data_IF_426912268643
#
_entry.id   IF_426912268643
#
_cell.length_a   1.000
_cell.length_b   1.000
_cell.length_c   1.000
_cell.angle_alpha   90.00
_cell.angle_beta   90.00
_cell.angle_gamma   90.00
#
_symmetry.space_group_name_H-M   'P 1'
#
loop_
_entity.id
_entity.type
_entity.pdbx_description
1 polymer ?
#
# COMPACT_ATOMS: atom_id res chain seq x y z
N UNK A 1 26.69 -0.78 48.80
CA UNK A 1 26.13 -2.03 48.11
C UNK A 1 25.67 -1.95 46.89
N UNK A 2 25.15 -0.95 46.33
CA UNK A 2 24.80 -1.59 44.46
C UNK A 2 26.40 -1.08 44.17
N UNK A 3 26.90 -0.36 44.11
CA UNK A 3 27.93 -0.09 43.10
C UNK A 3 29.24 -1.49 43.14
N UNK A 4 29.18 -1.88 44.02
CA UNK A 4 29.94 -3.39 44.01
C UNK A 4 29.37 -4.51 43.26
N UNK A 5 27.94 -4.69 43.05
CA UNK A 5 27.30 -5.44 42.25
C UNK A 5 26.90 -4.72 40.82
N UNK A 6 26.92 -3.92 40.32
CA UNK A 6 27.03 -3.27 39.20
C UNK A 6 28.56 -2.85 38.75
N UNK A 7 29.76 -2.87 39.61
CA UNK A 7 31.20 -3.31 38.93
C UNK A 7 31.51 -4.61 38.80
N UNK A 8 31.10 -5.30 39.77
CA UNK A 8 30.91 -7.30 39.50
C UNK A 8 30.25 -7.74 37.92
N UNK A 9 29.16 -6.96 37.72
CA UNK A 9 28.15 -7.63 36.26
C UNK A 9 29.09 -6.60 35.13
N UNK A 10 29.73 -5.82 35.33
CA UNK A 10 30.34 -4.81 34.25
C UNK A 10 31.32 -5.88 33.73
N UNK A 11 32.32 -6.67 34.77
CA UNK A 11 33.30 -7.61 34.47
C UNK A 11 32.69 -8.63 33.90
N UNK A 12 31.13 -9.09 34.00
CA UNK A 12 30.75 -10.47 33.15
C UNK A 12 30.50 -9.95 31.57
N UNK A 13 30.92 -8.63 31.07
CA UNK A 13 30.01 -7.93 29.94
C UNK A 13 30.96 -8.93 28.37
N UNK A 14 30.54 -9.35 27.84
CA UNK A 14 30.85 -9.94 26.69
C UNK A 14 30.58 -9.14 25.61
N UNK A 15 31.06 -9.24 24.27
CA UNK A 15 31.43 -9.11 23.31
C UNK A 15 29.64 -9.31 22.96
N UNK A 16 28.75 -8.13 23.01
CA UNK A 16 27.03 -8.51 21.88
C UNK A 16 27.72 -8.93 20.68
N UNK A 17 27.07 -10.42 20.23
CA UNK A 17 26.83 -11.14 18.88
C UNK A 17 26.81 -10.08 18.02
N UNK A 18 27.26 -10.41 16.72
CA UNK A 18 27.32 -9.41 15.76
C UNK A 18 25.91 -9.25 15.32
N UNK A 19 25.18 -10.11 15.44
CA UNK A 19 24.15 -10.12 14.94
C UNK A 19 22.88 -9.64 15.71
N UNK A 20 23.31 -9.21 17.43
CA UNK A 20 22.05 -8.95 18.11
C UNK A 20 21.75 -7.47 17.86
N UNK A 21 22.62 -6.79 17.50
CA UNK A 21 21.98 -5.30 17.02
C UNK A 21 20.96 -5.00 16.14
N UNK A 22 20.79 -6.10 15.04
CA UNK A 22 19.40 -6.61 14.23
C UNK A 22 18.50 -6.96 14.33
N UNK A 23 18.84 -7.68 16.15
CA UNK A 23 17.40 -8.19 16.02
C UNK A 23 17.02 -7.03 17.62
N UNK A 24 17.98 -6.03 18.17
CA UNK A 24 17.23 -5.74 18.94
C UNK A 24 16.97 -4.12 18.71
N UNK A 25 17.96 -3.59 17.39
CA UNK A 25 17.48 -2.47 17.30
C UNK A 25 16.94 -2.35 15.68
N UNK A 26 15.86 -1.48 15.32
CA UNK A 26 15.41 -1.35 13.88
C UNK A 26 16.11 -0.19 13.44
N UNK A 27 16.76 -0.27 12.57
CA UNK A 27 17.72 0.89 11.10
C UNK A 27 16.82 1.82 10.99
N UNK A 28 16.94 2.92 10.98
CA UNK A 28 16.52 4.21 10.15
C UNK A 28 17.38 5.23 9.41
N UNK A 29 16.81 5.75 8.49
CA UNK A 29 17.18 6.83 7.72
C UNK A 29 16.07 7.71 6.99
N UNK A 30 16.46 8.67 6.08
CA UNK A 30 15.63 9.50 5.29
C UNK A 30 16.24 9.01 3.82
N UNK A 31 14.79 9.30 3.00
CA UNK A 31 15.12 9.28 1.46
C UNK A 31 14.20 10.07 0.58
N UNK A 32 14.60 10.08 -0.68
CA UNK A 32 13.45 10.63 -1.34
C UNK A 32 12.44 9.82 -1.60
N UNK A 33 11.20 10.30 -1.87
CA UNK A 33 9.83 9.64 -1.93
C UNK A 33 9.08 10.38 -3.01
N UNK A 34 8.06 9.44 -3.70
CA UNK A 34 7.35 10.41 -4.43
C UNK A 34 6.03 11.30 -3.60
N UNK A 35 6.26 11.15 -1.91
CA UNK A 35 5.68 11.40 -0.85
C UNK A 35 6.24 13.14 -0.49
N UNK A 36 7.99 13.05 -1.25
CA UNK A 36 8.46 14.26 -0.70
C UNK A 36 9.77 13.42 0.19
N UNK A 37 10.29 13.81 0.92
CA UNK A 37 11.53 13.14 1.92
C UNK A 37 10.71 12.72 2.92
N UNK A 38 11.07 11.32 3.39
CA UNK A 38 10.13 10.08 3.97
C UNK A 38 11.49 9.86 5.01
N UNK A 39 11.36 9.27 6.42
CA UNK A 39 12.04 8.55 6.95
C UNK A 39 11.37 6.73 6.83
N UNK A 40 12.45 6.41 7.31
CA UNK A 40 12.49 4.71 6.66
C UNK A 40 12.64 3.89 8.10
N UNK A 41 11.85 2.97 8.49
CA UNK A 41 12.56 2.16 9.63
C UNK A 41 12.78 0.54 8.69
N UNK A 42 13.59 0.37 8.81
CA UNK A 42 14.76 -1.02 8.70
C UNK A 42 14.80 -2.40 9.24
N UNK A 43 14.02 -3.28 9.79
CA UNK A 43 14.36 -4.53 10.30
C UNK A 43 15.31 -5.58 9.94
N UNK A 44 15.51 -6.66 10.61
CA UNK A 44 16.35 -7.54 9.90
C UNK A 44 15.21 -8.32 8.69
N UNK A 45 14.26 -8.11 8.36
CA UNK A 45 12.75 -8.60 7.48
C UNK A 45 12.36 -8.21 6.62
N UNK A 46 13.29 -6.83 6.91
CA UNK A 46 12.27 -5.55 5.67
C UNK A 46 12.08 -4.13 6.03
N UNK A 47 11.70 -3.73 5.28
CA UNK A 47 10.95 -2.49 5.68
C UNK A 47 10.00 -2.52 6.39
N UNK A 48 9.85 -1.87 7.65
CA UNK A 48 8.44 -1.67 8.31
C UNK A 48 7.92 -0.64 8.70
N UNK A 49 8.35 0.50 8.73
CA UNK A 49 7.99 1.43 8.41
C UNK A 49 8.42 2.85 7.74
N UNK A 50 6.93 3.95 6.99
CA UNK A 50 7.83 4.68 6.24
C UNK A 50 6.65 5.88 6.12
N UNK A 51 7.67 7.29 6.54
CA UNK A 51 6.57 8.14 7.22
C UNK A 51 6.96 9.53 6.52
N UNK A 52 6.46 10.60 5.90
CA UNK A 52 6.84 11.87 6.11
C UNK A 52 6.68 12.31 8.04
N UNK A 53 8.34 13.26 7.79
CA UNK A 53 8.40 14.08 9.63
C UNK A 53 9.14 14.73 8.95
N UNK A 54 8.39 16.34 10.05
CA UNK A 54 9.22 17.23 9.90
C UNK A 54 10.97 17.23 10.49
N UNK A 55 10.77 16.07 11.79
CA UNK A 55 12.20 15.83 12.47
C UNK A 55 12.29 14.31 12.39
N UNK A 56 13.76 14.05 12.59
CA UNK A 56 14.18 12.37 13.45
C UNK A 56 13.36 11.95 14.60
N UNK A 57 13.24 13.18 15.74
CA UNK A 57 12.26 12.90 16.85
C UNK A 57 11.16 12.54 16.50
N UNK A 58 10.04 13.28 15.58
CA UNK A 58 9.32 12.93 15.27
C UNK A 58 8.57 11.51 14.75
N UNK A 59 9.33 11.57 14.12
CA UNK A 59 9.83 9.85 13.34
C UNK A 59 9.98 9.29 14.33
N UNK A 60 10.80 9.39 15.54
CA UNK A 60 11.12 7.84 16.57
C UNK A 60 9.94 8.14 17.83
N UNK A 61 9.56 8.95 17.54
CA UNK A 61 8.45 9.13 18.55
C UNK A 61 7.06 8.66 17.79
N UNK A 62 6.76 8.62 16.49
CA UNK A 62 6.03 7.66 16.22
C UNK A 62 6.05 6.49 16.05
N UNK A 63 7.29 5.93 15.44
CA UNK A 63 7.83 4.43 15.28
C UNK A 63 7.80 3.91 16.41
N UNK A 64 8.10 4.62 17.67
CA UNK A 64 7.91 3.94 18.96
C UNK A 64 6.66 3.72 19.44
N UNK A 65 5.56 4.50 19.89
CA UNK A 65 4.56 4.27 19.90
C UNK A 65 3.22 3.34 19.10
N UNK A 66 4.23 2.91 17.98
CA UNK A 66 3.33 1.68 16.70
C UNK A 66 4.01 0.47 17.21
N UNK A 67 5.78 0.29 17.48
CA UNK A 67 5.99 -0.86 17.17
C UNK A 67 6.94 -0.84 18.84
N UNK A 68 6.80 -0.14 19.93
CA UNK A 68 8.24 -0.32 21.03
C UNK A 68 9.04 -0.65 20.92
N UNK A 69 9.80 -0.42 19.60
CA UNK A 69 11.54 -0.84 19.92
C UNK A 69 12.70 0.57 19.58
N UNK A 70 13.33 0.28 19.98
CA UNK A 70 14.37 1.39 19.62
C UNK A 70 15.13 1.05 18.25
N UNK A 71 15.43 2.61 18.01
CA UNK A 71 15.65 2.88 17.00
C UNK A 71 17.38 2.81 16.77
N UNK A 72 18.07 2.96 16.00
CA UNK A 72 19.38 2.84 15.35
C UNK A 72 19.66 3.67 13.84
N UNK A 73 19.82 4.61 13.88
CA UNK A 73 20.57 5.28 12.30
C UNK A 73 21.30 4.22 11.57
N UNK A 74 20.99 4.58 10.38
CA UNK A 74 21.85 3.75 9.52
C UNK A 74 22.47 5.01 8.09
N UNK A 75 23.76 4.70 7.95
CA UNK A 75 23.89 5.19 6.48
C UNK A 75 23.33 5.33 5.54
N UNK A 76 22.87 4.12 5.13
CA UNK A 76 21.92 3.99 3.79
C UNK A 76 20.92 2.90 3.99
N UNK A 77 19.99 2.98 3.23
CA UNK A 77 18.77 1.82 2.59
C UNK A 77 19.21 0.88 2.32
N UNK A 78 18.65 -0.15 2.67
CA UNK A 78 18.94 -1.58 1.51
C UNK A 78 18.88 -1.60 -0.16
N UNK A 79 19.27 -1.95 -0.07
CA UNK A 79 19.40 -1.60 -1.76
C UNK A 79 17.52 -2.40 -2.56
N UNK A 80 17.15 -1.24 -3.26
CA UNK A 80 15.71 -0.96 -3.90
C UNK A 80 14.95 -0.64 -3.15
N UNK A 81 15.14 -0.14 -2.12
CA UNK A 81 14.05 0.15 -1.21
C UNK A 81 13.97 2.31 -1.75
N UNK A 82 15.02 2.72 -1.62
CA UNK A 82 15.10 4.16 -2.30
C UNK A 82 13.85 4.57 -3.84
N UNK A 83 14.92 3.40 -4.86
CA UNK A 83 14.10 2.98 -6.20
C UNK A 83 12.40 3.28 -5.68
N UNK A 84 12.28 2.05 -5.14
CA UNK A 84 10.58 1.56 -4.61
C UNK A 84 9.97 2.85 -4.21
N UNK A 85 10.37 3.50 -3.31
CA UNK A 85 9.66 5.13 -2.77
C UNK A 85 9.90 6.13 -3.60
N UNK A 86 10.63 5.65 -4.66
CA UNK A 86 9.95 6.73 -6.45
C UNK A 86 9.43 5.89 -7.17
N UNK A 87 8.09 4.78 -6.91
CA UNK A 87 7.81 4.13 -7.61
C UNK A 87 8.91 3.26 -9.24
N UNK A 88 9.99 3.47 -8.28
CA UNK A 88 10.31 2.85 -9.48
C UNK A 88 11.54 1.56 -8.78
N UNK A 89 11.69 0.23 -9.62
CA UNK A 89 12.35 -1.28 -9.11
C UNK A 89 10.73 -1.90 -8.52
N UNK A 90 11.52 -3.51 -8.08
CA UNK A 90 10.45 -4.28 -7.58
C UNK A 90 10.20 -3.44 -5.94
N UNK A 91 9.63 -4.79 -5.64
CA UNK A 91 9.30 -4.16 -3.87
C UNK A 91 9.95 -5.13 -3.50
N UNK A 92 10.80 -4.24 -2.27
CA UNK A 92 11.26 -5.06 -1.47
C UNK A 92 10.73 -6.00 -0.51
N UNK A 93 11.40 -6.82 0.74
CA UNK A 93 10.50 -7.04 2.15
C UNK A 93 10.32 -6.10 2.47
N UNK A 94 8.92 -6.38 2.91
CA UNK A 94 8.10 -5.77 3.68
C UNK A 94 7.95 -6.34 5.20
N UNK A 95 8.14 -5.85 6.27
CA UNK A 95 8.07 -6.56 7.59
C UNK A 95 6.87 -6.01 8.08
N UNK A 96 5.78 -7.21 7.95
CA UNK A 96 4.31 -6.54 8.50
C UNK A 96 4.16 -7.81 9.47
N UNK A 97 4.97 -8.36 10.54
CA UNK A 97 5.11 -9.51 11.53
C UNK A 97 4.21 -8.78 12.73
N UNK A 98 4.17 -7.53 12.96
CA UNK A 98 3.62 -6.46 13.89
C UNK A 98 1.91 -6.31 13.86
N UNK A 99 1.61 -7.05 12.51
CA UNK A 99 -0.24 -6.79 12.12
C UNK A 99 -0.42 -8.01 12.66
N UNK A 100 -2.33 -7.73 12.54
CA UNK A 100 -2.61 -8.77 12.62
C UNK A 100 -3.41 -9.73 11.21
N UNK A 101 -3.38 -11.12 11.43
CA UNK A 101 -3.74 -11.72 10.03
C UNK A 101 -4.38 -10.55 9.40
N UNK A 102 -5.65 -9.73 9.61
CA UNK A 102 -6.76 -9.44 8.95
C UNK A 102 -5.57 -8.29 8.02
N UNK A 103 -5.00 -7.48 9.12
CA UNK A 103 -4.34 -6.12 8.48
C UNK A 103 -2.74 -6.60 7.41
N UNK A 104 -2.43 -7.61 7.21
CA UNK A 104 -1.59 -8.19 6.51
C UNK A 104 -2.47 -8.62 5.02
N UNK A 105 -3.36 -9.14 5.23
CA UNK A 105 -4.05 -9.68 3.78
C UNK A 105 -4.91 -8.55 3.37
N UNK A 106 -5.48 -7.51 3.60
CA UNK A 106 -5.47 -6.33 3.51
C UNK A 106 -4.06 -5.85 2.66
N UNK A 107 -3.19 -5.44 3.30
CA UNK A 107 -1.95 -4.89 2.42
C UNK A 107 -1.54 -5.63 1.79
N UNK A 108 -1.42 -6.90 1.61
CA UNK A 108 -1.18 -7.93 0.54
C UNK A 108 -1.96 -7.74 -0.98
N UNK A 109 -3.28 -7.86 -0.35
CA UNK A 109 -4.25 -7.66 -1.29
C UNK A 109 -4.03 -5.85 -1.91
N UNK A 110 -4.00 -5.17 -1.61
CA UNK A 110 -3.84 -3.92 -1.67
C UNK A 110 -2.35 -3.72 -2.67
N UNK A 111 -1.46 -4.27 -2.16
CA UNK A 111 -0.32 -4.54 -3.17
C UNK A 111 -0.76 -5.14 -3.89
N UNK A 112 -0.83 -6.12 -4.60
CA UNK A 112 -1.68 -6.32 -5.86
C UNK A 112 -2.10 -5.59 -6.68
N UNK A 113 -2.57 -4.15 -6.41
CA UNK A 113 -3.31 -2.89 -7.33
C UNK A 113 -1.96 -2.72 -8.52
N UNK A 114 -1.67 -3.05 -9.91
CA UNK A 114 -0.97 -2.28 -10.55
C UNK A 114 -0.96 -0.92 -10.42
N UNK A 115 0.52 0.01 -10.56
CA UNK A 115 0.30 1.18 -10.60
C UNK A 115 -0.50 1.16 -12.19
N UNK A 116 -1.04 2.93 -11.92
CA UNK A 116 -1.95 3.65 -12.89
C UNK A 116 -3.44 2.51 -13.14
N UNK A 117 -3.34 2.29 -12.36
CA UNK A 117 -5.12 1.56 -11.70
C UNK A 117 -5.61 1.57 -10.53
N UNK A 118 -6.73 1.63 -10.40
CA UNK A 118 -7.34 1.72 -9.18
C UNK A 118 -8.44 0.11 -8.68
N UNK A 119 -8.58 0.15 -7.23
CA UNK A 119 -10.12 -0.72 -7.05
C UNK A 119 -10.50 -0.34 -5.68
N UNK A 120 -11.89 -0.62 -5.93
CA UNK A 120 -13.21 -0.24 -4.73
C UNK A 120 -12.64 -0.75 -3.40
N UNK A 121 -12.56 -0.14 -2.10
CA UNK A 121 -12.55 -0.64 -0.77
C UNK A 121 -13.27 -2.05 -0.58
N UNK A 122 -13.97 -2.35 -1.80
CA UNK A 122 -15.22 -3.58 -1.29
C UNK A 122 -14.29 -4.73 -2.00
N UNK A 123 -13.49 -4.73 -3.49
CA UNK A 123 -12.16 -5.50 -4.09
C UNK A 123 -11.79 -5.41 -3.46
N UNK A 124 -11.07 -4.76 -2.32
CA UNK A 124 -9.90 -5.63 -1.55
C UNK A 124 -10.36 -6.19 -0.56
N UNK A 125 -11.58 -5.80 0.36
CA UNK A 125 -12.25 -6.58 1.14
C UNK A 125 -12.65 -8.05 0.62
N UNK A 126 -12.65 -8.30 -0.60
CA UNK A 126 -12.99 -9.67 -1.13
C UNK A 126 -11.65 -10.43 -1.15
N UNK A 127 -10.83 -9.65 -1.52
CA UNK A 127 -9.58 -10.11 -1.84
C UNK A 127 -8.48 -10.45 -0.53
N UNK A 128 -8.92 -9.87 0.45
CA UNK A 128 -8.47 -10.79 1.80
C UNK A 128 -10.15 -11.43 1.88
N UNK A 129 -10.32 -11.54 2.11
CA UNK A 129 -11.00 -13.02 2.00
C UNK A 129 -12.39 -12.67 3.33
N UNK A 130 -12.92 -11.55 3.10
CA UNK A 130 -13.51 -10.54 4.04
C UNK A 130 -14.65 -9.72 3.42
N UNK A 131 -15.40 -10.67 2.45
CA UNK A 131 -15.83 -9.61 1.45
C UNK A 131 -16.80 -8.24 2.58
N UNK A 132 -17.67 -8.39 3.65
CA UNK A 132 -18.29 -7.98 4.35
C UNK A 132 -17.36 -6.80 5.07
N UNK A 133 -15.99 -6.56 5.27
CA UNK A 133 -15.36 -5.92 6.04
C UNK A 133 -14.40 -4.53 5.59
N UNK A 134 -15.58 -3.83 4.93
CA UNK A 134 -15.15 -2.75 3.31
C UNK A 134 -14.90 -1.91 4.73
N UNK A 135 -15.59 -1.49 5.75
CA UNK A 135 -15.33 -0.22 6.41
C UNK A 135 -14.11 -0.42 7.06
N UNK A 136 -13.43 -1.87 7.88
CA UNK A 136 -12.66 -1.88 8.27
C UNK A 136 -11.35 -1.89 7.78
N UNK A 137 -11.79 -2.53 6.61
CA UNK A 137 -10.62 -2.24 5.41
C UNK A 137 -9.97 -0.80 4.92
N UNK A 138 -10.87 0.22 5.11
CA UNK A 138 -10.35 1.59 5.02
C UNK A 138 -9.36 1.88 6.20
N UNK A 139 -9.79 1.37 7.53
CA UNK A 139 -9.58 1.84 8.84
C UNK A 139 -8.13 0.97 8.71
N UNK A 140 -7.42 -0.26 8.10
CA UNK A 140 -5.98 -0.65 7.63
C UNK A 140 -5.16 -0.15 6.84
N UNK A 141 -6.12 0.86 5.72
CA UNK A 141 -5.43 1.36 4.89
C UNK A 141 -5.22 2.91 5.10
N UNK A 142 -6.04 3.52 6.17
CA UNK A 142 -5.43 4.42 6.79
C UNK A 142 -4.15 4.73 7.73
N UNK A 143 -4.08 3.47 8.36
CA UNK A 143 -2.72 3.22 8.92
C UNK A 143 -1.80 2.25 8.54
N UNK A 144 -1.85 2.28 6.82
CA UNK A 144 -1.07 1.61 6.37
C UNK A 144 0.70 1.64 7.02
N UNK A 145 1.67 1.47 7.41
CA UNK A 145 3.17 1.47 8.19
C UNK A 145 3.50 2.10 6.60
N UNK A 146 3.55 1.04 5.38
CA UNK A 146 4.67 1.31 4.61
C UNK A 146 3.99 1.87 3.41
N UNK A 147 3.48 3.21 3.17
CA UNK A 147 2.91 3.77 2.17
C UNK A 147 4.07 4.10 1.08
N UNK A 148 3.29 4.02 0.03
CA UNK A 148 4.14 3.94 -1.57
C UNK A 148 4.67 2.53 -1.58
N UNK A 149 5.26 1.92 -0.86
CA UNK A 149 5.83 0.51 -1.00
C UNK A 149 4.17 -0.48 -0.92
N UNK A 150 3.45 -0.47 -0.15
CA UNK A 150 1.74 -0.90 -0.29
C UNK A 150 1.22 0.57 -0.58
N UNK A 151 0.62 0.45 -1.88
CA UNK A 151 -0.20 1.09 -2.50
C UNK A 151 -1.47 1.87 -2.36
N UNK A 152 -1.70 2.36 -0.81
CA UNK A 152 -3.11 2.42 -0.43
C UNK A 152 -3.81 3.53 -0.77
N UNK A 153 -3.29 4.27 -2.10
CA UNK A 153 -3.63 5.38 -2.63
C UNK A 153 -4.19 5.06 -3.80
N UNK A 154 -3.72 3.88 -4.53
CA UNK A 154 -4.46 3.04 -5.12
C UNK A 154 -6.19 2.42 -5.11
N UNK A 155 -6.36 2.51 -3.59
CA UNK A 155 -8.32 2.01 -2.98
C UNK A 155 -9.01 3.49 -3.62
N UNK A 156 -10.27 3.45 -3.96
CA UNK A 156 -10.47 4.12 -4.20
C UNK A 156 -12.60 3.83 -3.94
N UNK A 157 -12.89 5.26 -4.00
CA UNK A 157 -14.74 5.05 -3.66
C UNK A 157 -15.25 4.46 -5.12
N UNK A 158 -16.21 3.11 -4.32
CA UNK A 158 -16.91 2.84 -6.25
C UNK A 158 -17.70 3.64 -6.92
N UNK A 159 -18.43 5.11 -6.35
CA UNK A 159 -18.39 5.86 -7.25
C UNK A 159 -17.36 6.54 -7.88
N UNK A 160 -16.06 6.43 -8.10
CA UNK A 160 -14.98 6.76 -9.00
C UNK A 160 -14.09 7.79 -8.35
N UNK A 161 -14.72 8.53 -6.51
CA UNK A 161 -14.08 9.09 -6.58
C UNK A 161 -13.03 8.75 -5.32
N UNK A 162 -11.61 9.45 -5.01
CA UNK A 162 -10.66 9.05 -4.86
C UNK A 162 -11.04 9.06 -3.44
N UNK A 163 -11.48 9.61 -2.56
CA UNK A 163 -11.60 9.57 -1.21
C UNK A 163 -10.91 9.56 -0.30
N UNK A 164 -10.92 9.41 0.85
CA UNK A 164 -9.76 9.55 2.14
C UNK A 164 -8.53 9.17 1.93
N UNK A 165 -7.47 9.90 2.25
CA UNK A 165 -6.24 9.39 2.38
C UNK A 165 -5.48 9.85 3.76
N UNK A 166 -4.93 9.50 4.12
CA UNK A 166 -3.97 9.75 5.67
C UNK A 166 -2.88 11.00 5.33
N UNK A 167 -2.76 11.33 4.10
CA UNK A 167 -1.82 12.02 3.57
C UNK A 167 -2.50 13.90 3.40
N UNK A 168 -3.73 13.31 2.66
CA UNK A 168 -4.69 14.15 2.10
C UNK A 168 -5.06 14.00 0.50
N UNK A 169 -6.51 14.11 0.41
CA UNK A 169 -6.78 13.89 -0.92
C UNK A 169 -6.09 14.72 -1.70
N UNK A 170 -5.06 15.97 -1.82
CA UNK A 170 -4.80 16.36 -2.88
C UNK A 170 -3.36 15.36 -3.23
N UNK A 171 -2.61 15.01 -2.14
CA UNK A 171 -1.68 14.49 -2.36
C UNK A 171 -1.95 12.66 -2.91
N UNK A 172 -3.18 11.90 -2.63
CA UNK A 172 -3.74 11.39 -3.08
C UNK A 172 -3.62 11.24 -4.91
N UNK A 173 -4.37 11.94 -5.10
CA UNK A 173 -4.60 12.47 -6.79
C UNK A 173 -3.50 13.06 -7.68
N UNK A 174 -2.29 13.09 -6.71
CA UNK A 174 -1.43 13.87 -7.39
C UNK A 174 -0.33 12.11 -7.56
N UNK A 175 -0.43 11.23 -7.21
CA UNK A 175 0.11 10.01 -6.89
C UNK A 175 -0.57 8.82 -7.92
N UNK A 176 -1.62 9.56 -7.69
CA UNK A 176 -2.82 8.58 -9.20
C UNK A 176 -2.29 9.16 -10.81
N UNK A 177 -2.06 10.47 -10.63
CA UNK A 177 -1.99 10.83 -12.15
C UNK A 177 -0.38 10.85 -12.47
N UNK A 178 0.16 10.52 -11.33
CA UNK A 178 1.77 10.63 -11.49
C UNK A 178 1.51 9.25 -12.07
N UNK A 179 1.02 8.57 -11.48
CA UNK A 179 1.18 7.09 -12.34
C UNK A 179 0.25 6.59 -13.30
N UNK A 180 -0.22 7.58 -13.75
CA UNK A 180 -1.41 7.41 -15.12
C UNK A 180 -2.51 6.80 -15.11
N UNK A 181 -3.14 7.43 -13.93
CA UNK A 181 -4.89 6.76 -13.69
C UNK A 181 -5.52 8.15 -13.79
N UNK A 182 -6.66 7.91 -14.92
CA UNK A 182 -7.45 8.71 -15.26
C UNK A 182 -8.87 8.63 -14.53
N UNK A 183 -8.71 9.18 -12.82
CA UNK A 183 -10.15 9.35 -12.45
C UNK A 183 -11.10 10.09 -12.94
N UNK A 184 -11.03 11.10 -13.69
CA UNK A 184 -11.83 12.08 -14.46
C UNK A 184 -12.72 11.60 -15.35
N UNK A 185 -11.87 10.80 -16.22
CA UNK A 185 -13.16 9.48 -17.12
C UNK A 185 -14.03 8.61 -15.91
N UNK A 186 -13.06 7.90 -14.51
CA UNK A 186 -13.78 6.60 -14.19
C UNK A 186 -15.37 7.83 -13.62
N UNK A 187 -14.88 9.02 -12.90
CA UNK A 187 -15.84 9.82 -12.21
C UNK A 187 -16.99 10.05 -13.55
N UNK A 188 -16.39 10.53 -14.43
CA UNK A 188 -17.79 10.56 -15.83
C UNK A 188 -18.71 9.71 -15.70
N UNK A 189 -17.75 8.36 -16.00
CA UNK A 189 -18.71 6.69 -16.44
C UNK A 189 -19.51 6.42 -15.31
N UNK A 190 -19.08 7.03 -13.92
CA UNK A 190 -20.12 6.43 -12.74
C UNK A 190 -21.17 7.66 -13.00
N UNK A 191 -21.06 8.51 -12.98
CA UNK A 191 -22.19 9.54 -13.40
C UNK A 191 -22.96 9.00 -13.83
N UNK A 192 -22.97 8.93 -15.41
CA UNK A 192 -23.58 7.67 -15.94
C UNK A 192 -23.98 6.09 -15.89
N UNK A 193 -23.66 5.73 -14.83
CA UNK A 193 -23.92 4.79 -14.50
C UNK A 193 -23.53 3.56 -14.49
N UNK A 194 -21.91 4.03 -15.13
CA UNK A 194 -20.82 3.12 -15.60
C UNK A 194 -19.72 2.60 -14.79
N UNK A 195 -19.61 1.48 -14.28
CA UNK A 195 -19.16 1.00 -13.45
C UNK A 195 -17.69 -0.07 -13.85
N UNK A 196 -18.48 -0.35 -14.88
CA UNK A 196 -17.71 -1.69 -15.94
C UNK A 196 -17.33 -1.27 -17.36
N UNK A 197 -16.53 -1.88 -17.99
CA UNK A 197 -15.95 -1.59 -19.23
C UNK A 197 -15.94 -2.96 -19.54
N UNK A 198 -16.62 -3.38 -20.48
CA UNK A 198 -16.39 -4.44 -21.45
C UNK A 198 -15.89 -4.42 -22.75
N UNK A 199 -14.95 -5.85 -23.49
CA UNK A 199 -15.06 -5.73 -25.16
C UNK A 199 -15.24 -6.36 -25.37
N UNK A 200 -16.67 -6.19 -26.63
CA UNK A 200 -17.51 -7.16 -27.53
C UNK A 200 -16.30 -8.16 -28.30
N UNK A 201 -15.41 -6.92 -28.34
CA UNK A 201 -14.33 -8.38 -29.47
C UNK A 201 -13.32 -9.65 -28.21
N UNK A 202 -13.03 -9.29 -27.21
CA UNK A 202 -12.44 -10.17 -26.27
C UNK A 202 -14.15 -11.40 -25.12
N UNK A 203 -15.09 -10.20 -25.27
CA UNK A 203 -16.04 -10.85 -24.72
C UNK A 203 -15.92 -10.66 -22.92
N UNK A 204 -14.74 -9.45 -22.49
CA UNK A 204 -14.14 -9.35 -21.35
C UNK A 204 -14.37 -8.09 -20.39
N UNK A 205 -15.34 -8.29 -19.28
CA UNK A 205 -15.42 -6.90 -19.01
C UNK A 205 -14.14 -6.75 -17.82
N UNK A 206 -14.31 -5.47 -17.38
CA UNK A 206 -13.04 -5.05 -16.59
C UNK A 206 -13.41 -3.90 -15.79
N UNK A 207 -12.62 -3.59 -14.74
CA UNK A 207 -12.87 -2.16 -13.88
C UNK A 207 -12.03 -1.29 -15.41
N UNK A 208 -12.44 -0.08 -15.08
CA UNK A 208 -11.98 1.09 -16.39
C UNK A 208 -10.67 1.65 -16.11
N UNK A 209 -10.42 1.50 -14.99
CA UNK A 209 -8.93 1.41 -15.14
C UNK A 209 -7.51 0.34 -15.36
N UNK A 210 -8.36 -0.97 -15.59
CA UNK A 210 -8.03 -1.87 -15.96
C UNK A 210 -7.12 -1.62 -17.53
N UNK A 211 -5.26 -2.01 -17.43
CA UNK A 211 -5.17 -1.90 -18.56
C UNK A 211 -5.28 -2.59 -19.66
N UNK A 212 -6.38 -4.01 -19.27
CA UNK A 212 -6.93 -4.39 -20.38
C UNK A 212 -8.40 -3.71 -20.84
N UNK A 213 -8.67 -2.69 -19.72
CA UNK A 213 -9.72 -1.89 -20.40
C UNK A 213 -9.61 -0.84 -21.17
N UNK A 214 -8.63 -0.17 -20.59
CA UNK A 214 -7.93 0.87 -21.29
C UNK A 214 -7.08 0.85 -23.02
N UNK A 215 -7.30 -0.25 -23.57
CA UNK A 215 -7.24 -0.44 -24.96
C UNK A 215 -8.14 -0.92 -25.69
N UNK A 216 -9.37 -0.45 -25.12
CA UNK A 216 -10.61 -1.17 -25.64
C UNK A 216 -10.46 0.36 -26.61
N UNK A 217 -10.90 -0.01 -27.72
CA UNK A 217 -11.75 1.25 -28.48
C UNK A 217 -12.65 1.89 -28.57
N UNK A 218 -12.96 2.60 -28.97
CA UNK A 218 -14.53 3.13 -28.48
C UNK A 218 -15.74 2.58 -28.81
N UNK A 219 -15.46 2.14 -30.08
CA UNK A 219 -16.78 1.84 -31.03
C UNK A 219 -16.48 0.30 -30.04
N UNK A 220 -15.85 -0.54 -29.42
CA UNK A 220 -16.39 -1.66 -29.10
C UNK A 220 -16.14 -2.11 -27.69
N UNK A 221 -16.34 -0.60 -27.11
CA UNK A 221 -16.87 -0.59 -25.45
C UNK A 221 -17.92 -0.12 -24.96
N UNK A 222 -17.98 -1.12 -24.29
CA UNK A 222 -19.59 -1.29 -23.69
C UNK A 222 -19.78 -1.50 -22.16
N UNK A 223 -20.38 0.13 -21.80
CA UNK A 223 -20.75 0.10 -20.24
C UNK A 223 -21.78 -1.32 -19.88
N UNK A 224 -21.59 -1.24 -18.19
CA UNK A 224 -22.25 -1.62 -17.24
C UNK A 224 -21.98 -1.38 -15.54
N UNK A 225 -23.74 -1.16 -15.24
CA UNK A 225 -23.48 -0.74 -13.97
C UNK A 225 -23.18 -1.72 -12.59
N UNK A 226 -22.87 -3.07 -13.01
CA UNK A 226 -22.59 -3.90 -12.75
C UNK A 226 -21.91 -5.06 -13.16
N UNK A 227 -21.06 -5.82 -12.81
CA UNK A 227 -20.67 -7.13 -12.84
C UNK A 227 -21.51 -8.26 -13.39
N UNK A 228 -22.88 -8.06 -12.62
CA UNK A 228 -23.62 -9.28 -12.75
C UNK A 228 -24.13 -8.70 -14.25
N UNK A 229 -24.56 -7.72 -14.37
CA UNK A 229 -25.30 -6.66 -15.57
C UNK A 229 -24.45 -7.80 -16.62
N UNK A 230 -23.26 -7.38 -16.67
CA UNK A 230 -22.17 -8.03 -18.25
C UNK A 230 -22.32 -9.64 -18.08
N UNK A 231 -22.06 -9.90 -17.11
CA UNK A 231 -21.94 -11.43 -16.85
C UNK A 231 -23.31 -11.74 -17.70
N UNK A 232 -24.71 -11.72 -17.29
CA UNK A 232 -26.27 -11.75 -18.13
C UNK A 232 -26.07 -11.05 -19.45
N UNK A 233 -25.71 -10.18 -19.93
CA UNK A 233 -24.73 -10.21 -21.30
C UNK A 233 -23.78 -10.78 -21.84
N UNK A 234 -23.30 -11.87 -21.21
CA UNK A 234 -22.46 -12.81 -22.35
C UNK A 234 -21.27 -12.35 -21.77
N UNK A 235 -20.68 -11.57 -21.03
CA UNK A 235 -19.37 -11.13 -20.74
C UNK A 235 -18.75 -11.97 -19.52
N UNK A 236 -17.78 -12.32 -19.79
CA UNK A 236 -16.57 -13.10 -18.75
C UNK A 236 -15.68 -12.34 -17.63
N UNK A 237 -15.69 -12.18 -16.33
CA UNK A 237 -14.72 -11.55 -15.29
C UNK A 237 -13.16 -11.43 -16.17
N UNK A 238 -12.86 -10.83 -16.04
CA UNK A 238 -11.48 -10.12 -16.66
C UNK A 238 -10.47 -10.95 -15.26
N UNK A 239 -9.32 -11.97 -15.88
CA UNK A 239 -8.30 -12.71 -15.02
C UNK A 239 -7.49 -11.48 -14.10
N UNK A 240 -6.82 -10.55 -14.89
CA UNK A 240 -6.14 -9.19 -14.67
C UNK A 240 -6.50 -8.63 -13.26
N UNK A 241 -7.77 -8.14 -13.73
CA UNK A 241 -8.01 -7.32 -12.74
C UNK A 241 -9.35 -7.44 -12.02
N UNK A 242 -10.17 -8.86 -11.98
CA UNK A 242 -10.80 -9.87 -11.02
C UNK A 242 -12.24 -8.82 -10.66
N UNK A 243 -13.21 -8.60 -11.45
CA UNK A 243 -13.68 -7.50 -11.23
C UNK A 243 -14.96 -8.35 -10.27
N UNK A 244 -15.27 -9.62 -10.58
CA UNK A 244 -15.88 -10.53 -9.76
C UNK A 244 -15.36 -10.93 -8.52
N UNK A 245 -14.31 -10.65 -8.17
CA UNK A 245 -13.56 -11.00 -6.74
C UNK A 245 -14.89 -10.65 -5.74
#
# INVERSE_FOLDING_TARGET
MNDSLLSALAGLAAPAPATLPGRVFTGWTSAPSRLGDVFVAVTAHGVQFVRPAGSADEFAAAYRDRFDRPLRRLDRLPAGVGPALRGRAGRPPLDLHALSDFERDVLAATARIPAGQTRPYGWVAREAGRPRAVRAVGTVLARNPVPLLVPCHRVVRADGAAGDYMFGPARKDALLRDEGANLDEVAALARGGVHYLASDTTGIVCFPTCRDARRITPAHRHGFPTVAAAVAAGYRPCRTCRPAA
#
